data_IF_589509409266
#
_entry.id   IF_589509409266
#
_cell.length_a   1.000
_cell.length_b   1.000
_cell.length_c   1.000
_cell.angle_alpha   90.00
_cell.angle_beta   90.00
_cell.angle_gamma   90.00
#
_symmetry.space_group_name_H-M   'P 1'
#
loop_
_entity.id
_entity.type
_entity.pdbx_description
1 polymer ?
#
# COMPACT_ATOMS: atom_id res chain seq x y z
N UNK A 1 -18.71 -43.94 -28.79
CA UNK A 1 -18.71 -43.21 -27.48
C UNK A 1 -17.56 -42.64 -27.13
N UNK A 2 -16.74 -41.67 -28.01
CA UNK A 2 -15.80 -41.09 -27.31
C UNK A 2 -15.42 -40.72 -26.68
N UNK A 3 -15.00 -41.25 -25.52
CA UNK A 3 -14.31 -40.55 -24.26
C UNK A 3 -13.22 -40.13 -24.37
N UNK A 4 -13.41 -38.21 -24.71
CA UNK A 4 -12.47 -36.98 -24.63
C UNK A 4 -11.49 -37.27 -23.39
N UNK A 5 -10.73 -37.84 -22.96
CA UNK A 5 -9.66 -38.08 -21.84
C UNK A 5 -9.04 -36.66 -22.02
N UNK A 6 -9.43 -35.89 -20.81
CA UNK A 6 -9.58 -34.50 -20.59
C UNK A 6 -7.72 -34.28 -19.99
N UNK A 7 -6.63 -34.23 -21.00
CA UNK A 7 -5.45 -33.78 -20.73
C UNK A 7 -5.27 -32.00 -19.72
N UNK A 8 -4.89 -33.30 -18.28
CA UNK A 8 -4.68 -32.07 -17.46
C UNK A 8 -3.75 -30.98 -17.69
N UNK A 9 -4.15 -29.72 -17.91
CA UNK A 9 -3.04 -28.61 -18.03
C UNK A 9 -2.39 -29.02 -16.89
N UNK A 10 -0.93 -28.48 -17.62
CA UNK A 10 0.10 -28.75 -16.85
C UNK A 10 0.13 -27.87 -15.37
N UNK A 11 0.56 -28.11 -14.16
CA UNK A 11 0.63 -27.54 -13.51
C UNK A 11 2.12 -26.70 -12.96
N UNK A 12 1.19 -25.35 -12.73
CA UNK A 12 2.12 -24.16 -12.69
C UNK A 12 2.96 -24.35 -11.31
N UNK A 13 4.06 -23.72 -11.21
CA UNK A 13 5.06 -23.35 -10.31
C UNK A 13 5.20 -22.45 -9.83
N UNK A 14 5.60 -21.54 -8.94
CA UNK A 14 6.60 -19.92 -8.73
C UNK A 14 7.58 -20.64 -7.72
N UNK A 15 8.36 -19.85 -7.80
CA UNK A 15 9.81 -20.10 -6.70
C UNK A 15 9.35 -18.79 -5.56
N UNK A 16 9.58 -19.41 -4.25
CA UNK A 16 9.58 -18.31 -3.21
C UNK A 16 11.08 -18.80 -2.26
N UNK A 17 11.16 -18.17 -1.40
CA UNK A 17 12.54 -18.01 -0.64
C UNK A 17 12.25 -18.90 0.49
N UNK A 18 13.38 -19.90 0.85
CA UNK A 18 12.96 -20.91 1.51
C UNK A 18 12.86 -20.00 3.24
N UNK A 19 13.58 -18.72 3.34
CA UNK A 19 13.42 -17.96 4.62
C UNK A 19 11.85 -17.63 5.21
N UNK A 20 11.18 -17.54 4.19
CA UNK A 20 10.14 -17.18 4.05
C UNK A 20 8.84 -18.26 4.62
N UNK A 21 9.61 -19.36 5.31
CA UNK A 21 8.72 -20.56 5.75
C UNK A 21 8.78 -20.85 7.26
N UNK A 22 7.91 -19.68 7.94
CA UNK A 22 8.32 -19.81 9.31
C UNK A 22 8.83 -20.77 10.19
N UNK A 23 9.08 -21.15 10.84
CA UNK A 23 8.75 -21.98 11.78
C UNK A 23 7.31 -22.22 12.83
N UNK A 24 6.74 -23.09 13.06
CA UNK A 24 5.49 -23.51 13.33
C UNK A 24 4.47 -22.88 13.09
N UNK A 25 4.62 -21.82 11.71
CA UNK A 25 3.50 -21.45 11.21
C UNK A 25 2.68 -22.46 10.34
N UNK A 26 1.62 -22.41 10.40
CA UNK A 26 0.76 -23.35 9.54
C UNK A 26 0.43 -22.47 8.02
N UNK A 27 1.22 -23.37 7.27
CA UNK A 27 0.84 -23.37 5.55
C UNK A 27 -0.10 -23.50 5.30
N UNK A 28 -1.53 -23.06 4.52
CA UNK A 28 -2.55 -23.62 3.81
C UNK A 28 -2.18 -24.31 2.69
N UNK A 29 -1.07 -23.92 2.13
CA UNK A 29 0.00 -24.90 0.28
C UNK A 29 0.85 -25.46 0.64
N UNK A 30 0.91 -26.43 0.08
CA UNK A 30 1.77 -27.11 -0.42
C UNK A 30 3.48 -26.52 -0.95
N UNK A 31 4.36 -27.40 -0.83
CA UNK A 31 5.53 -27.05 -0.57
C UNK A 31 6.22 -27.94 -1.40
N UNK A 32 7.23 -27.61 -2.83
CA UNK A 32 8.15 -28.62 -3.12
C UNK A 32 9.36 -28.00 -3.60
N UNK A 33 10.39 -29.49 -3.83
CA UNK A 33 11.51 -28.53 -4.46
C UNK A 33 11.77 -29.10 -5.50
N UNK A 34 12.86 -28.43 -6.35
CA UNK A 34 12.80 -28.86 -7.81
C UNK A 34 14.05 -29.78 -7.89
N UNK A 35 13.72 -31.21 -8.14
CA UNK A 35 15.16 -31.77 -8.24
C UNK A 35 14.66 -32.72 -9.50
N UNK A 36 16.16 -32.90 -10.14
CA UNK A 36 16.13 -33.75 -11.69
C UNK A 36 14.81 -33.81 -12.96
N UNK A 37 14.99 -32.58 -12.99
CA UNK A 37 13.40 -32.41 -13.51
C UNK A 37 12.39 -31.84 -13.67
N UNK A 38 11.89 -32.31 -12.15
CA UNK A 38 10.50 -32.59 -11.83
C UNK A 38 10.69 -32.10 -9.82
N UNK A 39 9.37 -31.78 -9.68
CA UNK A 39 8.42 -31.25 -8.73
C UNK A 39 8.27 -32.08 -7.38
N UNK A 40 9.15 -32.11 -6.78
CA UNK A 40 9.39 -33.12 -5.27
C UNK A 40 8.49 -32.54 -3.97
N UNK A 41 7.20 -33.21 -3.64
CA UNK A 41 6.35 -32.49 -2.52
C UNK A 41 7.26 -32.69 -1.25
N UNK A 42 8.21 -31.18 -0.95
CA UNK A 42 8.50 -31.09 0.51
C UNK A 42 7.93 -31.46 1.75
N UNK A 43 6.63 -30.52 1.82
CA UNK A 43 5.56 -30.27 2.71
C UNK A 43 4.14 -30.38 2.32
N UNK A 44 3.24 -31.02 2.67
CA UNK A 44 1.71 -30.50 2.04
C UNK A 44 1.44 -29.60 2.81
N UNK A 45 -0.04 -29.08 2.41
CA UNK A 45 -0.78 -28.33 2.68
C UNK A 45 -1.40 -28.45 4.03
N UNK A 46 -1.90 -27.82 4.88
CA UNK A 46 -2.06 -27.61 6.17
C UNK A 46 -1.08 -28.15 7.07
N UNK A 47 0.11 -28.62 6.73
CA UNK A 47 1.46 -29.04 7.48
C UNK A 47 1.55 -27.60 8.54
N UNK A 48 2.62 -27.81 9.22
CA UNK A 48 3.59 -27.03 10.34
C UNK A 48 4.45 -27.21 9.62
N UNK A 49 5.69 -25.68 9.35
CA UNK A 49 7.19 -26.01 8.89
C UNK A 49 7.86 -26.11 10.39
N UNK A 50 8.04 -27.17 10.35
CA UNK A 50 8.54 -27.50 11.60
C UNK A 50 10.23 -27.05 11.39
N UNK A 51 10.89 -26.48 12.82
CA UNK A 51 12.55 -26.06 12.70
C UNK A 51 13.41 -27.50 11.98
N UNK A 52 13.25 -28.05 12.40
CA UNK A 52 13.87 -29.05 10.82
C UNK A 52 13.73 -28.97 9.61
N UNK A 53 12.51 -28.64 9.25
CA UNK A 53 11.99 -28.38 7.78
C UNK A 53 13.04 -27.13 7.15
N UNK A 54 12.89 -26.15 8.04
CA UNK A 54 13.66 -25.30 8.06
C UNK A 54 15.20 -25.29 8.02
N UNK A 55 15.74 -26.09 8.76
CA UNK A 55 17.07 -26.73 9.03
C UNK A 55 17.31 -27.55 8.19
N UNK A 56 16.52 -28.48 7.40
CA UNK A 56 16.95 -29.27 6.15
C UNK A 56 17.18 -28.57 5.06
N UNK A 57 16.18 -27.36 4.86
CA UNK A 57 16.42 -26.56 3.44
C UNK A 57 18.20 -25.51 3.63
N UNK A 58 18.24 -25.17 4.78
CA UNK A 58 19.59 -24.57 5.03
C UNK A 58 20.45 -25.02 4.90
N UNK A 59 20.79 -26.69 5.28
CA UNK A 59 22.02 -27.58 5.39
C UNK A 59 22.14 -27.95 4.33
N UNK A 60 21.35 -27.54 3.22
CA UNK A 60 21.49 -28.47 1.77
C UNK A 60 21.57 -27.09 0.23
N UNK A 61 21.34 -25.94 1.37
CA UNK A 61 22.15 -24.93 0.32
C UNK A 61 20.42 -24.38 -0.87
N UNK A 62 19.58 -24.70 -0.12
CA UNK A 62 18.14 -24.49 -1.11
C UNK A 62 17.85 -22.79 -1.16
N UNK A 63 18.13 -22.63 -2.12
CA UNK A 63 17.59 -21.03 -2.66
C UNK A 63 16.11 -21.01 -3.07
N UNK A 64 15.54 -21.84 -3.37
CA UNK A 64 13.72 -22.09 -4.10
C UNK A 64 13.28 -23.18 -3.30
N UNK A 65 12.17 -22.57 -2.96
CA UNK A 65 11.46 -23.75 -2.96
C UNK A 65 9.93 -23.11 -3.82
N UNK A 66 9.28 -24.22 -4.31
CA UNK A 66 8.21 -23.89 -5.04
C UNK A 66 6.76 -23.74 -4.68
N UNK A 67 5.73 -23.19 -4.96
CA UNK A 67 4.77 -23.33 -4.64
C UNK A 67 3.41 -23.56 -5.74
N UNK A 68 2.47 -24.42 -5.86
CA UNK A 68 1.60 -24.51 -7.36
C UNK A 68 0.71 -22.60 -7.16
N UNK A 69 0.98 -22.69 -8.36
CA UNK A 69 0.29 -21.34 -8.90
C UNK A 69 -1.03 -21.18 -8.73
N UNK A 70 -1.52 -22.29 -8.54
CA UNK A 70 -3.47 -22.53 -7.79
C UNK A 70 -3.59 -22.10 -6.43
N UNK A 71 -2.14 -22.54 -5.57
CA UNK A 71 -2.22 -21.98 -4.04
C UNK A 71 -1.93 -20.54 -3.52
N UNK A 72 -1.35 -20.18 -4.83
CA UNK A 72 -0.57 -18.78 -5.12
C UNK A 72 -1.89 -17.86 -3.58
N UNK A 73 -2.57 -17.43 -3.34
CA UNK A 73 -3.71 -16.89 -2.84
C UNK A 73 -3.44 -17.15 -1.16
N UNK A 74 -3.28 -18.80 -0.25
CA UNK A 74 -3.01 -19.20 0.38
C UNK A 74 -1.99 -19.11 1.05
N UNK A 75 -0.73 -18.57 0.18
CA UNK A 75 0.06 -18.19 0.25
C UNK A 75 0.84 -16.45 0.50
N UNK A 76 0.22 -15.90 -0.44
CA UNK A 76 -0.46 -14.47 -0.40
C UNK A 76 -0.85 -14.15 1.31
N UNK A 77 -2.05 -14.64 1.76
CA UNK A 77 -2.63 -14.66 2.63
C UNK A 77 -1.55 -15.27 4.20
N UNK A 78 -0.72 -15.68 4.30
CA UNK A 78 0.14 -16.59 5.06
C UNK A 78 1.10 -15.14 5.11
N UNK A 79 1.77 -14.60 3.85
CA UNK A 79 2.97 -13.42 4.13
C UNK A 79 2.02 -12.64 4.97
N UNK A 80 0.44 -11.97 4.53
CA UNK A 80 0.18 -10.68 5.10
C UNK A 80 -0.04 -11.10 6.65
N UNK A 81 -0.49 -12.47 7.09
CA UNK A 81 -0.50 -12.59 8.71
C UNK A 81 0.55 -12.94 9.08
N UNK A 82 1.98 -12.84 8.62
CA UNK A 82 3.56 -12.21 8.93
C UNK A 82 3.70 -11.14 9.19
N UNK A 83 3.69 -11.23 8.42
CA UNK A 83 3.63 -9.07 8.01
C UNK A 83 5.01 -8.47 9.13
N UNK A 84 3.97 -8.44 10.20
CA UNK A 84 4.85 -7.99 11.44
C UNK A 84 5.87 -8.54 11.83
N UNK A 85 6.50 -10.03 11.82
CA UNK A 85 7.20 -10.99 12.11
C UNK A 85 8.32 -10.33 10.82
N UNK A 86 7.79 -10.34 9.75
CA UNK A 86 8.98 -10.00 8.96
C UNK A 86 9.24 -8.42 9.10
N UNK A 87 8.73 -7.82 9.29
CA UNK A 87 9.36 -6.81 8.86
C UNK A 87 10.09 -6.18 10.69
N UNK A 88 10.25 -6.80 11.54
CA UNK A 88 10.73 -6.83 12.39
C UNK A 88 11.95 -7.84 12.79
N UNK A 89 12.16 -8.65 11.64
CA UNK A 89 13.22 -9.39 11.85
C UNK A 89 14.08 -8.99 11.29
N UNK A 90 15.11 -8.35 11.88
CA UNK A 90 16.47 -8.16 11.29
C UNK A 90 17.47 -8.60 10.63
N UNK A 91 17.22 -10.29 10.86
CA UNK A 91 18.02 -11.08 10.22
C UNK A 91 18.03 -11.24 8.84
N UNK A 92 16.23 -10.74 8.39
CA UNK A 92 16.59 -10.55 7.10
C UNK A 92 17.13 -9.26 6.11
N UNK A 93 17.46 -9.80 4.96
CA UNK A 93 17.57 -8.22 4.36
C UNK A 93 16.72 -6.96 4.46
N UNK A 94 17.43 -5.70 4.56
CA UNK A 94 16.00 -5.01 4.36
C UNK A 94 15.33 -4.49 3.16
N UNK A 95 15.86 -4.89 1.87
CA UNK A 95 15.25 -4.76 0.96
C UNK A 95 14.48 -6.13 0.21
N UNK A 96 14.80 -7.34 1.20
CA UNK A 96 13.96 -8.29 1.28
C UNK A 96 12.25 -7.92 2.17
N UNK A 97 12.67 -7.26 3.43
CA UNK A 97 11.57 -6.96 4.31
C UNK A 97 10.55 -5.65 3.17
N UNK A 98 11.63 -4.83 2.70
CA UNK A 98 10.86 -3.56 2.25
C UNK A 98 9.62 -4.54 0.90
N UNK A 99 10.20 -5.18 0.21
CA UNK A 99 9.87 -5.81 -1.20
C UNK A 99 8.11 -6.59 -0.56
N UNK A 100 8.47 -7.02 0.12
CA UNK A 100 7.47 -7.97 1.21
C UNK A 100 6.26 -7.17 1.75
N UNK A 101 6.80 -6.10 2.21
CA UNK A 101 5.82 -5.34 2.71
C UNK A 101 5.05 -4.22 1.69
N UNK A 102 5.71 -3.86 0.31
CA UNK A 102 5.18 -3.50 -0.37
C UNK A 102 4.36 -3.95 -1.04
N UNK A 103 4.53 -5.03 -1.22
CA UNK A 103 4.11 -6.67 -2.84
C UNK A 103 2.58 -6.93 -1.44
N UNK A 104 2.93 -7.08 -0.22
CA UNK A 104 1.76 -7.69 0.63
C UNK A 104 0.66 -6.74 1.11
N UNK A 105 1.18 -5.52 1.21
CA UNK A 105 0.21 -4.53 1.72
C UNK A 105 -0.16 -3.94 0.30
N UNK A 106 0.11 -3.83 -0.83
CA UNK A 106 -0.38 -3.29 -2.50
C UNK A 106 -1.27 -4.48 -2.21
N UNK A 107 -1.46 -5.82 -2.40
CA UNK A 107 -2.61 -6.99 -2.71
C UNK A 107 -3.33 -6.85 -2.19
N UNK A 108 -3.69 -6.20 -0.03
CA UNK A 108 -4.64 -6.17 0.66
C UNK A 108 -5.56 -5.07 0.31
N UNK A 109 -5.04 -3.56 -0.53
CA UNK A 109 -5.18 -2.55 -0.11
C UNK A 109 -5.68 -2.67 -1.88
N UNK A 110 -5.21 -3.49 -3.01
CA UNK A 110 -6.04 -4.02 -4.07
C UNK A 110 -7.15 -4.69 -3.90
N UNK A 111 -7.53 -5.82 -3.10
CA UNK A 111 -8.55 -6.50 -2.64
C UNK A 111 -9.85 -5.46 -1.99
N UNK A 112 -8.96 -4.60 -1.19
CA UNK A 112 -10.08 -3.34 -0.92
C UNK A 112 -10.78 -2.25 -1.67
N UNK A 113 -9.53 -2.02 -2.91
CA UNK A 113 -10.19 -1.32 -3.64
C UNK A 113 -10.75 -1.86 -4.58
N UNK A 114 -10.75 -3.58 -5.07
CA UNK A 114 -11.35 -4.43 -6.18
C UNK A 114 -12.87 -4.19 -5.97
N UNK A 115 -13.47 -4.78 -7.63
CA UNK A 115 -14.90 -3.87 -7.82
C UNK A 115 -16.18 -4.50 -7.27
N UNK A 116 -16.19 -5.18 -6.16
CA UNK A 116 -17.11 -6.01 -5.43
C UNK A 116 -17.05 -5.26 -3.61
N UNK A 117 -16.65 -4.41 -3.86
CA UNK A 117 -16.93 -3.14 -2.50
C UNK A 117 -18.48 -2.95 -2.39
N UNK A 118 -18.92 -3.21 -1.36
CA UNK A 118 -20.19 -2.89 -0.80
C UNK A 118 -20.41 -1.23 -0.94
N UNK A 119 -21.62 -0.59 -0.74
CA UNK A 119 -21.72 0.36 -0.30
C UNK A 119 -21.09 0.97 1.02
N UNK A 120 -20.63 -0.09 1.17
CA UNK A 120 -19.49 0.71 2.67
C UNK A 120 -18.55 -0.47 2.67
N UNK A 121 -17.51 -0.28 3.63
CA UNK A 121 -16.11 -0.77 3.57
C UNK A 121 -16.20 -1.74 5.03
N UNK A 122 -16.53 -3.05 4.58
CA UNK A 122 -16.13 -4.15 5.38
C UNK A 122 -15.18 -3.97 6.82
N UNK A 123 -16.07 -4.69 7.87
CA UNK A 123 -14.92 -4.52 8.98
C UNK A 123 -13.71 -5.56 8.99
N UNK A 124 -14.29 -6.68 7.98
CA UNK A 124 -12.89 -7.69 7.46
C UNK A 124 -11.36 -6.46 6.75
N UNK A 125 -11.97 -5.92 5.76
CA UNK A 125 -10.97 -5.18 4.94
C UNK A 125 -10.46 -4.10 5.94
N UNK A 126 -11.30 -2.99 6.82
CA UNK A 126 -11.10 -2.56 7.79
C UNK A 126 -9.34 -2.96 8.84
N UNK A 127 -10.27 -3.98 9.20
CA UNK A 127 -9.18 -4.96 10.06
C UNK A 127 -8.02 -5.21 9.23
N UNK A 128 -7.73 -5.91 7.86
CA UNK A 128 -6.57 -6.14 7.18
C UNK A 128 -5.79 -4.83 7.28
N UNK A 129 -6.25 -3.65 6.61
CA UNK A 129 -5.53 -2.09 6.78
C UNK A 129 -5.41 -1.75 7.69
N UNK A 130 -5.89 -1.98 9.31
CA UNK A 130 -5.37 -1.32 10.30
C UNK A 130 -4.25 -2.55 10.60
N UNK A 131 -4.11 -3.57 10.22
CA UNK A 131 -2.82 -4.45 10.54
C UNK A 131 -1.87 -3.96 9.67
N UNK A 132 -1.53 -3.57 8.75
CA UNK A 132 -0.97 -3.45 7.71
C UNK A 132 -0.30 -2.22 8.28
N UNK A 133 -1.07 -1.11 9.10
CA UNK A 133 -0.63 -0.22 9.34
C UNK A 133 0.31 -0.16 10.70
N UNK A 134 -0.62 -0.70 11.61
CA UNK A 134 0.10 -1.38 13.45
C UNK A 134 1.55 -2.17 12.46
N UNK A 135 1.66 -2.93 11.64
CA UNK A 135 2.70 -3.64 11.74
C UNK A 135 3.87 -3.40 11.06
N UNK A 136 3.63 -2.25 10.13
CA UNK A 136 4.71 -1.24 9.14
C UNK A 136 4.95 0.39 9.76
N UNK A 137 4.53 0.62 10.99
CA UNK A 137 4.65 2.05 11.21
C UNK A 137 6.25 1.89 11.95
N UNK A 138 6.23 0.82 12.74
CA UNK A 138 7.68 0.59 13.40
C UNK A 138 9.04 0.97 12.19
N UNK A 139 8.60 0.09 11.61
CA UNK A 139 9.61 -0.63 9.95
C UNK A 139 9.67 1.13 9.04
N UNK A 140 8.49 1.64 8.88
CA UNK A 140 8.32 3.18 7.97
C UNK A 140 8.80 4.44 8.80
N UNK A 141 8.67 4.11 9.97
CA UNK A 141 9.07 5.16 11.29
C UNK A 141 10.31 4.82 11.72
N UNK A 142 11.33 4.28 10.87
CA UNK A 142 12.93 3.88 11.14
C UNK A 142 13.74 5.01 9.92
N UNK A 143 14.91 5.12 10.47
CA UNK A 143 16.34 5.65 9.72
C UNK A 143 16.29 4.96 8.41
N UNK A 144 16.52 5.77 6.88
CA UNK A 144 16.63 5.21 5.75
C UNK A 144 15.18 4.15 5.49
N UNK A 145 13.95 4.01 6.07
CA UNK A 145 13.07 2.95 5.86
C UNK A 145 12.44 3.16 4.54
N UNK A 146 12.40 4.91 4.43
CA UNK A 146 11.75 5.31 2.81
C UNK A 146 12.84 4.97 1.82
N UNK A 147 14.18 5.11 1.70
CA UNK A 147 14.87 4.65 0.89
C UNK A 147 15.29 3.44 0.44
N UNK A 148 14.68 2.36 1.85
CA UNK A 148 14.87 0.89 1.57
C UNK A 148 13.12 0.60 0.57
N UNK A 149 12.19 1.34 0.65
CA UNK A 149 10.94 0.90 0.18
C UNK A 149 10.78 2.18 -1.38
N UNK A 150 11.99 2.91 -1.77
CA UNK A 150 11.70 3.26 -2.34
C UNK A 150 11.79 2.95 -4.06
N UNK A 151 12.66 1.73 -4.22
CA UNK A 151 12.84 0.92 -5.34
C UNK A 151 11.81 0.29 -5.81
N UNK A 152 10.80 -0.41 -4.88
CA UNK A 152 9.73 -0.62 -5.14
C UNK A 152 8.48 -0.03 -5.40
N UNK A 153 8.20 1.21 -5.14
CA UNK A 153 7.54 2.16 -5.68
C UNK A 153 6.88 2.59 -6.85
N UNK A 154 5.93 1.59 -7.52
CA UNK A 154 5.67 1.67 -8.93
C UNK A 154 4.80 2.91 -9.59
N UNK A 155 5.27 3.38 -10.44
CA UNK A 155 4.85 4.33 -11.40
C UNK A 155 3.64 4.69 -11.86
N UNK A 156 3.06 2.89 -12.25
CA UNK A 156 1.69 3.08 -12.44
C UNK A 156 0.56 2.99 -11.67
N UNK A 157 -0.44 4.61 -12.08
CA UNK A 157 -1.26 4.70 -11.27
C UNK A 157 -2.34 3.74 -10.97
N UNK A 158 -2.70 3.21 -9.96
CA UNK A 158 -3.94 2.64 -9.83
C UNK A 158 -4.12 3.05 -8.31
N UNK A 159 -5.27 3.08 -7.93
CA UNK A 159 -5.90 4.05 -6.61
C UNK A 159 -5.13 3.30 -5.74
N UNK A 160 -5.19 2.04 -5.34
CA UNK A 160 -4.44 0.99 -4.31
C UNK A 160 -3.22 1.53 -4.46
N UNK A 161 -2.56 1.57 -5.39
CA UNK A 161 -0.73 2.01 -5.31
C UNK A 161 -0.53 3.34 -5.38
N UNK A 162 -1.57 4.31 -5.55
CA UNK A 162 -1.43 5.39 -4.97
C UNK A 162 -1.66 5.75 -3.40
N UNK A 163 -2.91 5.24 -2.98
CA UNK A 163 -2.75 5.09 -1.59
C UNK A 163 -1.88 4.24 -0.39
N UNK A 164 -1.10 3.42 -1.06
CA UNK A 164 0.00 2.87 -0.97
C UNK A 164 1.36 3.95 -0.84
N UNK A 165 1.74 4.96 -1.89
CA UNK A 165 2.74 5.50 -1.86
C UNK A 165 2.37 6.99 -1.01
N UNK A 166 1.18 7.38 -1.11
CA UNK A 166 0.47 8.29 -0.05
C UNK A 166 0.89 7.84 1.13
N UNK A 167 1.03 6.67 1.75
CA UNK A 167 1.00 6.06 3.11
C UNK A 167 2.39 6.02 3.38
N UNK A 168 2.92 5.56 2.29
CA UNK A 168 4.41 5.37 2.74
C UNK A 168 5.38 6.93 2.98
N UNK A 169 5.00 7.62 2.18
CA UNK A 169 5.58 9.11 2.08
C UNK A 169 5.00 9.67 3.75
N UNK A 170 3.45 9.82 3.91
CA UNK A 170 3.44 10.41 4.94
C UNK A 170 3.40 9.66 6.53
N UNK A 171 3.57 8.42 6.20
CA UNK A 171 4.32 7.86 7.77
C UNK A 171 5.49 8.29 8.27
N UNK A 172 6.36 8.04 7.02
CA UNK A 172 7.65 9.07 7.05
C UNK A 172 8.02 10.31 7.29
N UNK A 173 6.75 10.96 7.10
CA UNK A 173 6.87 12.45 7.18
C UNK A 173 6.41 12.86 8.41
N UNK A 174 5.57 11.99 8.67
CA UNK A 174 5.27 12.12 10.88
C UNK A 174 6.18 11.53 11.03
N UNK A 175 6.96 10.89 11.12
CA UNK A 175 8.06 10.46 11.76
C UNK A 175 9.21 11.89 12.08
N UNK A 176 9.30 12.03 11.28
CA UNK A 176 10.09 13.54 11.52
C UNK A 176 9.81 15.01 12.32
N UNK A 177 8.19 14.85 12.35
CA UNK A 177 7.82 15.70 13.58
C UNK A 177 7.54 15.08 15.14
N UNK A 178 8.12 13.93 15.25
CA UNK A 178 7.71 13.66 16.60
C UNK A 178 6.77 13.13 16.87
N UNK A 179 5.71 12.72 16.27
CA UNK A 179 4.43 12.40 16.63
C UNK A 179 3.96 11.42 17.50
N UNK A 180 3.43 11.23 18.04
CA UNK A 180 2.98 9.81 19.17
C UNK A 180 3.00 8.88 18.24
N UNK A 181 2.76 7.45 19.02
CA UNK A 181 2.27 5.83 18.09
C UNK A 181 1.14 6.01 17.52
N UNK A 182 -0.08 6.57 18.90
CA UNK A 182 -1.09 6.83 18.34
C UNK A 182 -1.61 7.40 17.07
N UNK A 183 -1.15 8.79 17.09
CA UNK A 183 -1.11 9.94 15.74
C UNK A 183 -0.99 9.21 14.23
N UNK A 184 0.19 8.32 14.64
CA UNK A 184 1.21 8.10 13.30
C UNK A 184 0.21 6.55 13.18
N UNK A 185 -0.08 5.94 13.60
CA UNK A 185 -1.24 5.08 13.24
C UNK A 185 -2.71 5.74 12.53
N UNK A 186 -3.09 6.81 13.28
CA UNK A 186 -4.28 7.58 12.60
C UNK A 186 -4.16 8.25 11.43
N UNK A 187 -3.07 8.94 11.38
CA UNK A 187 -2.29 9.67 9.86
C UNK A 187 -2.00 8.25 9.25
N UNK A 188 -1.54 7.16 9.39
CA UNK A 188 -1.20 5.96 8.51
C UNK A 188 -2.74 5.37 7.87
N UNK A 189 -3.06 5.38 8.82
CA UNK A 189 -4.96 4.53 8.46
C UNK A 189 -5.75 5.54 7.24
N UNK A 190 -5.73 7.03 7.81
CA UNK A 190 -6.30 7.77 7.26
C UNK A 190 -5.60 8.16 5.46
N UNK A 191 -4.15 8.03 5.43
CA UNK A 191 -3.50 8.29 4.65
C UNK A 191 -3.96 6.38 3.19
N UNK A 192 -3.85 5.21 4.04
CA UNK A 192 -4.25 4.47 2.87
C UNK A 192 -5.69 4.27 2.46
N UNK A 193 -6.65 5.17 3.37
CA UNK A 193 -7.91 5.11 2.95
C UNK A 193 -8.36 6.50 2.45
N UNK A 194 -7.40 7.33 2.64
CA UNK A 194 -7.93 8.79 1.30
C UNK A 194 -8.89 8.71 0.70
N UNK A 195 -8.50 7.41 -0.26
CA UNK A 195 -9.50 7.48 -1.10
C UNK A 195 -10.77 6.93 -1.77
N UNK A 196 -10.74 5.83 -0.34
CA UNK A 196 -11.40 4.92 -0.49
C UNK A 196 -13.34 4.79 -1.04
N UNK A 197 -14.06 6.18 -1.34
CA UNK A 197 -14.77 7.09 -1.56
C UNK A 197 -14.80 6.88 -2.87
N UNK A 198 -13.71 6.76 -3.37
CA UNK A 198 -13.15 6.27 -5.24
C UNK A 198 -14.27 5.56 -5.74
N UNK A 199 -14.54 4.62 -4.80
CA UNK A 199 -15.35 3.21 -5.01
C UNK A 199 -16.60 3.50 -5.55
N UNK A 200 -17.34 4.80 -4.55
CA UNK A 200 -18.50 5.14 -5.44
C UNK A 200 -18.55 6.35 -6.89
N UNK A 201 -17.58 6.48 -7.38
CA UNK A 201 -17.68 7.59 -8.61
C UNK A 201 -18.11 6.40 -9.35
N UNK A 202 -18.49 7.07 -10.54
CA UNK A 202 -18.99 6.05 -11.80
C UNK A 202 -17.05 5.59 -12.07
N UNK A 203 -16.84 4.81 -12.83
CA UNK A 203 -16.14 4.36 -13.22
C UNK A 203 -15.99 4.83 -14.84
N UNK A 204 -16.59 5.31 -15.83
CA UNK A 204 -16.77 6.09 -16.50
C UNK A 204 -16.27 7.35 -16.38
N UNK A 205 -16.09 8.22 -15.43
CA UNK A 205 -15.10 9.16 -14.87
C UNK A 205 -13.78 9.07 -14.65
N UNK A 206 -14.16 7.66 -13.74
CA UNK A 206 -12.34 7.39 -12.82
C UNK A 206 -11.50 7.06 -14.11
N UNK A 207 -11.86 6.67 -14.87
CA UNK A 207 -11.00 5.95 -16.24
C UNK A 207 -10.97 6.74 -17.43
N UNK A 208 -11.77 7.78 -17.45
CA UNK A 208 -11.42 8.96 -18.68
C UNK A 208 -10.36 9.05 -19.53
N UNK A 209 -10.13 8.64 -20.69
CA UNK A 209 -9.01 9.54 -20.98
C UNK A 209 -9.17 10.72 -21.68
N UNK A 210 -8.40 11.84 -21.01
CA UNK A 210 -8.29 13.17 -21.42
C UNK A 210 -9.32 14.26 -20.00
N UNK A 211 -9.29 15.20 -20.53
CA UNK A 211 -9.93 16.63 -19.64
C UNK A 211 -11.53 15.67 -19.30
N UNK A 212 -11.73 16.14 -17.92
CA UNK A 212 -12.68 16.33 -17.39
C UNK A 212 -13.70 17.69 -17.69
N UNK A 213 -14.97 17.20 -17.37
CA UNK A 213 -15.95 18.41 -17.53
C UNK A 213 -15.91 18.55 -16.40
N UNK A 214 -16.64 20.13 -16.01
CA UNK A 214 -16.67 20.51 -15.07
C UNK A 214 -17.63 19.65 -13.72
N UNK A 215 -18.75 19.35 -14.48
CA UNK A 215 -19.71 18.20 -13.82
C UNK A 215 -19.16 16.72 -13.49
N UNK A 216 -17.93 16.74 -14.24
CA UNK A 216 -17.32 15.55 -13.95
C UNK A 216 -16.38 15.47 -12.95
N UNK A 217 -16.10 16.72 -12.69
CA UNK A 217 -14.78 17.45 -11.73
C UNK A 217 -15.65 17.27 -10.44
N UNK A 218 -16.69 18.04 -10.37
CA UNK A 218 -17.86 17.94 -9.22
C UNK A 218 -18.35 16.46 -8.80
N UNK A 219 -18.64 15.73 -9.52
CA UNK A 219 -18.87 14.67 -9.05
C UNK A 219 -17.38 13.77 -8.21
N UNK A 220 -16.07 13.91 -8.82
CA UNK A 220 -15.06 13.24 -7.99
C UNK A 220 -15.16 13.63 -7.20
N UNK A 221 -14.87 15.41 -6.79
CA UNK A 221 -15.21 16.35 -5.34
C UNK A 221 -15.93 15.41 -4.27
N UNK A 222 -16.55 14.63 -4.62
CA UNK A 222 -17.55 13.91 -3.60
C UNK A 222 -16.89 12.55 -3.22
N UNK A 223 -15.70 12.43 -3.38
CA UNK A 223 -14.76 11.26 -3.16
C UNK A 223 -14.39 11.32 -1.44
N UNK A 224 -14.39 12.23 -1.08
CA UNK A 224 -13.89 12.48 0.49
C UNK A 224 -14.55 12.40 1.34
N UNK A 225 -16.13 12.50 0.92
CA UNK A 225 -17.35 12.77 1.64
C UNK A 225 -18.09 11.27 1.91
N UNK A 226 -18.10 10.22 0.53
CA UNK A 226 -18.21 9.25 0.50
C UNK A 226 -17.00 7.69 1.14
N UNK A 227 -16.00 8.57 1.10
CA UNK A 227 -14.90 7.81 1.66
C UNK A 227 -15.25 7.86 3.41
N UNK A 228 -15.69 9.13 4.04
CA UNK A 228 -16.21 9.31 5.69
C UNK A 228 -17.39 8.08 5.63
N UNK A 229 -18.45 7.98 4.75
CA UNK A 229 -19.63 7.52 4.86
C UNK A 229 -19.24 6.26 4.41
N UNK A 230 -18.43 5.47 3.96
CA UNK A 230 -18.26 3.95 4.04
C UNK A 230 -17.29 3.75 4.76
N UNK A 231 -17.04 4.42 5.79
CA UNK A 231 -16.37 4.06 7.07
C UNK A 231 -17.23 4.16 8.21
N UNK A 232 -18.19 5.02 8.24
CA UNK A 232 -18.64 5.57 9.33
C UNK A 232 -19.55 4.51 10.28
N UNK A 233 -19.29 2.88 10.01
CA UNK A 233 -20.04 2.23 11.03
C UNK A 233 -18.35 1.35 11.54
N UNK A 234 -17.25 1.78 11.06
CA UNK A 234 -15.80 1.26 11.78
C UNK A 234 -15.41 2.41 12.90
N UNK A 235 -14.36 1.79 13.43
CA UNK A 235 -13.67 2.24 14.98
C UNK A 235 -12.57 3.61 14.10
N UNK A 236 -13.49 4.57 13.73
CA UNK A 236 -12.60 5.31 13.30
C UNK A 236 -11.72 6.50 14.01
N UNK A 237 -10.90 7.10 14.35
CA UNK A 237 -10.97 8.48 15.41
C UNK A 237 -11.14 9.85 14.21
N UNK A 238 -11.38 10.82 15.20
CA UNK A 238 -11.63 11.87 14.40
C UNK A 238 -10.33 12.25 13.88
N UNK A 239 -9.36 12.00 14.04
CA UNK A 239 -8.20 12.42 13.09
C UNK A 239 -7.97 11.15 11.95
N UNK A 240 -8.40 10.09 11.78
CA UNK A 240 -8.42 9.35 10.97
C UNK A 240 -9.58 9.60 9.71
N UNK A 241 -10.45 10.30 10.27
CA UNK A 241 -11.67 10.50 9.58
C UNK A 241 -11.29 12.20 8.77
N UNK A 242 -10.38 12.95 9.56
CA UNK A 242 -10.13 14.26 9.23
C UNK A 242 -9.09 14.19 8.28
N UNK A 243 -8.57 13.17 8.02
CA UNK A 243 -6.97 12.71 6.91
C UNK A 243 -8.30 12.36 5.72
N UNK A 244 -9.13 11.94 5.68
CA UNK A 244 -10.07 11.18 4.75
C UNK A 244 -10.68 12.35 4.25
N UNK A 245 -11.45 13.44 4.80
CA UNK A 245 -12.05 14.02 4.28
C UNK A 245 -12.05 15.46 4.22
N UNK A 246 -10.30 15.95 4.53
CA UNK A 246 -9.98 17.07 3.60
C UNK A 246 -8.52 17.07 4.02
N UNK A 247 -8.13 15.87 2.80
CA UNK A 247 -6.64 15.20 2.02
C UNK A 247 -6.95 16.83 0.77
N UNK A 248 -8.13 16.91 0.52
CA UNK A 248 -8.01 18.11 -0.98
C UNK A 248 -8.39 19.21 0.04
N UNK A 249 -7.95 19.83 1.13
CA UNK A 249 -8.26 21.06 1.69
C UNK A 249 -7.06 21.53 1.30
N UNK A 250 -6.92 23.08 1.02
CA UNK A 250 -5.92 24.09 0.55
C UNK A 250 -5.57 25.25 1.67
N UNK A 251 -4.59 25.44 1.83
CA UNK A 251 -4.58 26.71 2.90
C UNK A 251 -4.71 27.80 2.37
N UNK A 252 -5.15 28.61 1.59
CA UNK A 252 -6.01 29.23 0.75
C UNK A 252 -7.42 29.46 0.62
N UNK A 253 -7.95 28.27 1.27
CA UNK A 253 -9.47 27.69 1.18
C UNK A 253 -10.01 27.61 -0.15
N UNK A 254 -9.53 27.24 -1.34
CA UNK A 254 -9.53 26.70 -2.60
C UNK A 254 -9.53 25.57 -2.52
N UNK A 255 -9.52 24.62 -2.03
CA UNK A 255 -9.68 23.40 -1.27
C UNK A 255 -11.21 22.98 -1.25
N UNK A 256 -11.27 21.89 -0.81
CA UNK A 256 -12.79 21.25 -0.40
C UNK A 256 -12.49 19.87 0.27
N UNK A 257 -14.08 19.49 1.12
CA UNK A 257 -15.22 19.73 0.96
C UNK A 257 -15.99 21.13 1.71
N UNK A 258 -14.64 21.15 2.73
CA UNK A 258 -15.36 22.41 3.45
C UNK A 258 -14.78 23.32 3.30
N UNK A 259 -13.63 24.05 2.34
CA UNK A 259 -12.85 25.31 2.19
C UNK A 259 -12.60 26.01 3.36
N UNK A 260 -11.66 25.24 4.15
CA UNK A 260 -10.81 25.25 5.34
C UNK A 260 -9.47 26.26 5.02
N UNK A 261 -8.83 27.13 5.90
CA UNK A 261 -7.79 27.67 5.62
C UNK A 261 -6.89 27.31 6.58
N UNK A 262 -6.09 27.51 6.30
CA UNK A 262 -4.72 27.76 7.28
C UNK A 262 -4.36 26.83 8.26
N UNK A 263 -4.90 27.35 9.66
CA UNK A 263 -4.85 26.49 10.71
C UNK A 263 -5.55 25.70 10.88
N UNK A 264 -6.82 25.52 10.46
CA UNK A 264 -8.30 24.66 10.85
C UNK A 264 -7.63 23.29 9.61
N UNK A 265 -6.60 23.32 8.93
CA UNK A 265 -5.91 21.98 8.66
C UNK A 265 -5.25 21.40 9.60
N UNK A 266 -5.70 20.45 10.40
CA UNK A 266 -4.54 19.32 10.99
C UNK A 266 -2.99 19.56 10.25
N UNK A 267 -2.45 19.27 11.07
CA UNK A 267 -0.99 18.54 10.26
C UNK A 267 -1.11 17.23 9.76
N UNK A 268 -1.55 16.29 10.15
CA UNK A 268 -1.95 15.01 9.48
C UNK A 268 -2.29 15.07 7.83
N UNK A 269 -3.33 16.33 7.83
CA UNK A 269 -3.96 16.54 6.93
C UNK A 269 -2.94 16.69 5.79
N UNK A 270 -2.36 18.01 6.18
CA UNK A 270 -1.48 18.73 5.34
C UNK A 270 -0.14 17.63 4.54
N UNK A 271 0.24 16.93 5.70
CA UNK A 271 1.43 16.06 5.31
C UNK A 271 0.85 14.97 4.17
N UNK A 272 -0.68 14.64 4.09
CA UNK A 272 -1.31 13.68 3.55
C UNK A 272 -1.95 14.18 1.94
N UNK A 273 -2.20 15.59 2.11
CA UNK A 273 -2.46 16.78 0.93
C UNK A 273 -1.13 16.68 -0.13
N UNK A 274 0.01 16.83 0.89
CA UNK A 274 0.98 17.14 0.19
C UNK A 274 1.67 15.94 -0.16
N UNK A 275 1.27 14.80 0.07
CA UNK A 275 1.91 13.17 -0.48
C UNK A 275 1.18 13.44 -1.90
N UNK A 276 0.14 13.26 -1.10
CA UNK A 276 -1.24 13.13 -2.58
C UNK A 276 -0.76 13.65 -3.99
N UNK A 277 -0.67 15.45 -3.54
CA UNK A 277 -0.19 16.11 -4.61
C UNK A 277 1.02 15.53 -5.45
N UNK A 278 1.96 15.23 -4.58
CA UNK A 278 3.53 14.40 -4.71
C UNK A 278 3.34 13.06 -6.19
N UNK A 279 2.72 12.49 -5.73
CA UNK A 279 2.34 11.17 -6.15
C UNK A 279 1.40 11.22 -7.51
N UNK A 280 0.49 11.96 -7.31
CA UNK A 280 -0.43 12.30 -8.64
C UNK A 280 0.33 12.96 -9.28
N UNK A 281 1.40 14.13 -9.01
CA UNK A 281 2.21 14.33 -10.59
C UNK A 281 3.47 13.63 -11.05
N UNK A 282 3.86 13.03 -10.08
CA UNK A 282 5.09 11.50 -10.50
C UNK A 282 4.63 10.22 -11.12
N UNK A 283 3.28 10.31 -10.59
CA UNK A 283 2.43 8.65 -11.08
C UNK A 283 2.19 8.82 -12.88
N UNK A 284 2.20 8.01 -13.65
CA UNK A 284 1.96 7.70 -14.72
C UNK A 284 -0.01 7.49 -14.96
N UNK A 285 -0.65 8.82 -14.96
CA UNK A 285 -2.14 8.37 -15.21
C UNK A 285 -2.78 8.48 -16.52
N UNK A 286 -4.25 7.78 -16.25
CA UNK A 286 -4.51 7.43 -17.73
C UNK A 286 -4.89 8.72 -18.97
N UNK A 287 -4.66 10.36 -18.24
CA UNK A 287 -5.23 11.45 -19.05
C UNK A 287 -3.83 12.21 -18.36
N UNK A 288 -2.67 12.40 -17.59
CA UNK A 288 -1.83 12.31 -17.39
C UNK A 288 0.02 11.99 -17.60
N UNK A 289 0.69 12.20 -18.49
CA UNK A 289 2.38 11.06 -18.02
C UNK A 289 2.83 11.61 -16.68
N UNK A 290 3.64 11.02 -16.23
CA UNK A 290 4.60 11.22 -14.60
C UNK A 290 5.38 12.43 -15.22
N UNK A 291 5.26 13.49 -13.86
CA UNK A 291 6.62 14.21 -14.34
C UNK A 291 7.72 13.68 -13.44
N UNK A 292 8.51 14.22 -14.19
CA UNK A 292 10.20 14.06 -13.47
C UNK A 292 9.82 14.59 -11.63
N UNK A 293 10.63 13.84 -10.59
CA UNK A 293 10.86 14.32 -9.02
C UNK A 293 10.86 15.55 -8.99
N UNK A 294 12.17 15.84 -9.80
CA UNK A 294 12.29 17.49 -9.53
C UNK A 294 11.19 18.71 -10.35
N UNK A 295 10.93 18.08 -11.48
CA UNK A 295 9.45 19.05 -11.68
C UNK A 295 8.58 18.96 -11.63
N UNK A 296 8.15 18.10 -10.51
CA UNK A 296 7.31 18.10 -9.60
C UNK A 296 7.37 19.04 -8.96
N UNK A 297 8.27 18.79 -8.19
CA UNK A 297 8.42 19.81 -7.06
C UNK A 297 8.72 20.99 -7.14
N UNK A 298 9.47 21.69 -8.07
CA UNK A 298 9.66 22.76 -8.46
C UNK A 298 8.23 23.25 -9.10
N UNK A 299 7.11 22.63 -9.51
CA UNK A 299 5.56 22.90 -9.92
C UNK A 299 4.72 23.39 -8.77
N UNK A 300 5.14 22.42 -7.84
CA UNK A 300 4.25 22.41 -6.00
C UNK A 300 4.95 23.99 -5.60
N UNK A 301 6.61 24.36 -5.75
CA UNK A 301 6.82 25.03 -4.97
C UNK A 301 6.52 26.50 -5.61
N UNK A 302 6.26 26.62 -6.81
CA UNK A 302 6.22 27.68 -7.67
C UNK A 302 4.84 28.21 -7.93
N UNK A 303 3.76 27.10 -7.72
CA UNK A 303 2.23 27.37 -8.42
C UNK A 303 1.28 26.75 -7.44
N UNK A 304 1.80 26.52 -6.36
CA UNK A 304 0.89 25.78 -5.06
C UNK A 304 1.18 26.07 -3.88
N UNK A 305 2.20 27.39 -3.75
CA UNK A 305 2.92 27.87 -2.49
C UNK A 305 1.73 28.95 -1.44
N UNK A 306 0.67 29.11 -1.74
CA UNK A 306 -0.44 29.23 -1.07
C UNK A 306 -1.63 28.50 -0.75
N UNK A 307 -1.45 27.32 -1.54
CA UNK A 307 -2.30 26.23 -1.58
C UNK A 307 -2.00 25.29 -0.23
N UNK A 308 -0.58 24.84 -0.36
CA UNK A 308 0.38 24.18 0.32
C UNK A 308 1.77 24.23 1.60
N UNK A 309 1.10 23.56 2.41
CA UNK A 309 2.08 24.16 3.61
C UNK A 309 3.64 23.88 3.56
N UNK A 310 4.07 25.26 3.71
CA UNK A 310 5.58 25.47 2.91
C UNK A 310 6.58 24.74 3.90
N UNK A 311 6.24 24.66 4.93
CA UNK A 311 7.10 24.35 6.26
C UNK A 311 7.48 22.34 5.70
N UNK A 312 5.64 21.95 5.73
CA UNK A 312 5.73 20.81 5.13
C UNK A 312 6.52 20.20 4.14
N UNK A 313 6.45 20.98 3.02
CA UNK A 313 6.58 21.39 1.78
C UNK A 313 8.11 21.02 1.92
N UNK A 314 8.99 21.70 2.70
CA UNK A 314 10.68 21.79 2.78
C UNK A 314 10.98 20.34 3.34
N UNK A 315 10.42 20.05 4.61
CA UNK A 315 10.62 18.94 5.19
C UNK A 315 10.59 17.06 4.32
N UNK A 316 9.68 17.53 3.51
CA UNK A 316 9.25 16.85 2.17
C UNK A 316 10.34 16.72 1.57
N UNK A 317 10.65 17.40 0.89
CA UNK A 317 11.76 17.68 0.38
C UNK A 317 13.46 17.13 0.58
N UNK A 318 13.49 17.59 1.83
CA UNK A 318 14.45 16.32 2.60
C UNK A 318 14.58 15.39 3.15
N UNK A 319 13.28 14.70 3.41
CA UNK A 319 12.88 13.34 3.41
C UNK A 319 12.95 12.27 1.96
N UNK A 320 12.45 13.15 0.82
CA UNK A 320 12.89 12.65 -0.25
C UNK A 320 14.17 12.64 -0.83
N UNK A 321 14.73 13.64 -0.65
CA UNK A 321 16.44 13.57 -0.84
C UNK A 321 17.16 12.67 -0.50
N UNK A 322 16.79 12.25 1.14
CA UNK A 322 17.70 11.20 1.76
C UNK A 322 17.37 9.93 1.37
N UNK A 323 16.49 9.81 0.39
CA UNK A 323 15.68 8.48 0.11
C UNK A 323 16.07 8.63 -1.41
N UNK A 324 17.36 9.15 -1.86
CA UNK A 324 17.33 9.40 -3.30
C UNK A 324 16.28 8.87 -4.30
N UNK A 325 15.14 9.94 -3.91
CA UNK A 325 13.75 9.82 -4.84
C UNK A 325 13.93 11.06 -5.34
N UNK A 326 14.71 12.17 -5.48
CA UNK A 326 15.11 13.47 -6.23
C UNK A 326 16.36 13.37 -6.72
#
# INVERSE_FOLDING_TARGET
MDTKISAARPVSYFPVSPVMLFPEALGDFSVYLWRGGDFILYTSSGQKFTPSHCRVLHKNDIGEVYIQSSEKVQYEQYIEKHLGRILQDENLPIELRSKIFYEASTLVMQDVFDNKLPSTLRARHFARVSDIVKNSIKFLASDNSLSSVAPFISHDYKTYTHCMHVFICSVAMCHTYEVGENELFECGLGALLHDVGKAKIPRSILNKRGSLTQSEREIIKEHPVHGVSMCSHLPMTQNTINCILFHHEKLDGTGYPAGLKSENIPLPVRIISLADVYDALTSERPYAEAMDPYAALSLMRNSMRDALDMNVFKRFVAVLSGADMI
#
